data_IF_283164069593
#
_entry.id   IF_283164069593
#
_cell.length_a   1.000
_cell.length_b   1.000
_cell.length_c   1.000
_cell.angle_alpha   90.00
_cell.angle_beta   90.00
_cell.angle_gamma   90.00
#
_symmetry.space_group_name_H-M   'P 1'
#
loop_
_entity.id
_entity.type
_entity.pdbx_description
1 polymer ?
#
# COMPACT_ATOMS: atom_id res chain seq x y z
N UNK A 1 -14.44 14.15 -6.68
CA UNK A 1 -12.66 13.77 -7.50
C UNK A 1 -12.63 13.71 -8.71
N UNK A 2 -12.11 14.61 -9.73
CA UNK A 2 -12.50 13.97 -10.78
C UNK A 2 -10.77 13.10 -11.75
N UNK A 3 -10.54 12.30 -10.42
CA UNK A 3 -9.94 11.54 -11.47
C UNK A 3 -10.38 10.10 -11.10
N UNK A 4 -9.35 9.04 -11.65
CA UNK A 4 -9.52 7.98 -11.38
C UNK A 4 -8.88 7.27 -10.07
N UNK A 5 -9.77 6.55 -9.37
CA UNK A 5 -8.62 6.07 -8.14
C UNK A 5 -8.57 4.54 -8.46
N UNK A 6 -7.04 4.60 -7.66
CA UNK A 6 -6.02 3.33 -7.95
C UNK A 6 -6.11 2.76 -6.58
N UNK A 7 -6.37 2.10 -6.07
CA UNK A 7 -6.11 1.18 -4.87
C UNK A 7 -5.34 0.32 -4.90
N UNK A 8 -3.49 0.48 -4.16
CA UNK A 8 -2.83 -0.57 -4.36
C UNK A 8 -2.17 -1.14 -2.78
N UNK A 9 -1.61 -2.34 -3.55
CA UNK A 9 -1.04 -2.75 -1.89
C UNK A 9 -0.04 -3.37 -2.35
N UNK A 10 1.27 -3.41 -2.15
CA UNK A 10 2.39 -4.44 -2.54
C UNK A 10 2.81 -5.17 -1.20
N UNK A 11 3.17 -6.60 -1.32
CA UNK A 11 4.04 -7.31 -1.05
C UNK A 11 5.25 -7.56 -1.15
N UNK A 12 6.03 -7.73 0.38
CA UNK A 12 7.53 -7.70 -0.12
C UNK A 12 8.22 -8.36 0.92
N UNK A 13 9.44 -8.81 0.14
CA UNK A 13 10.67 -9.83 1.17
C UNK A 13 10.66 -9.01 2.88
N UNK A 14 10.65 -9.77 3.43
CA UNK A 14 11.25 -9.95 4.93
C UNK A 14 12.11 -10.61 6.00
N UNK A 15 12.40 -10.93 6.61
CA UNK A 15 12.98 -11.53 7.44
C UNK A 15 12.71 -11.41 9.09
N UNK A 16 13.92 -12.21 10.40
CA UNK A 16 13.75 -11.50 11.48
C UNK A 16 14.76 -10.03 12.07
N UNK A 17 16.08 -10.45 10.27
CA UNK A 17 17.24 -8.85 10.64
C UNK A 17 16.54 -8.07 10.37
N UNK A 18 15.63 -7.98 8.73
CA UNK A 18 15.21 -7.21 7.79
C UNK A 18 13.88 -7.03 7.45
N UNK A 19 13.30 -5.81 8.17
CA UNK A 19 11.52 -5.99 8.58
C UNK A 19 11.41 -4.27 8.90
N UNK A 20 9.69 -3.66 9.00
CA UNK A 20 9.96 -2.84 9.28
C UNK A 20 9.79 -2.33 10.73
N UNK A 21 9.84 -3.69 11.04
CA UNK A 21 9.54 -3.73 12.84
C UNK A 21 11.22 -3.46 13.37
N UNK A 22 12.68 -3.18 12.60
CA UNK A 22 14.02 -3.37 13.07
C UNK A 22 14.39 -2.17 12.24
N UNK A 23 13.79 -1.52 11.33
CA UNK A 23 14.41 -0.23 10.60
C UNK A 23 13.13 0.64 10.34
N UNK A 24 13.70 1.82 9.89
CA UNK A 24 12.42 2.77 9.29
C UNK A 24 11.94 2.36 7.42
N UNK A 25 10.75 2.46 7.37
CA UNK A 25 10.21 2.20 5.82
C UNK A 25 11.17 2.57 5.19
N UNK A 26 12.22 3.72 5.18
CA UNK A 26 13.19 4.87 3.96
C UNK A 26 14.23 3.52 3.73
N UNK A 27 14.81 2.69 5.03
CA UNK A 27 15.72 2.61 4.91
C UNK A 27 15.40 0.66 4.54
N UNK A 28 14.10 0.63 5.13
CA UNK A 28 14.14 -1.03 4.67
C UNK A 28 14.04 -0.90 2.63
N UNK A 29 12.86 -0.05 2.15
CA UNK A 29 12.75 0.57 0.84
C UNK A 29 14.16 0.69 -0.13
N UNK A 30 15.58 1.29 0.58
CA UNK A 30 16.37 1.43 0.06
C UNK A 30 17.68 0.46 0.47
N UNK A 31 16.97 -0.86 0.86
CA UNK A 31 18.46 -2.00 1.14
C UNK A 31 17.88 -2.87 -0.09
N UNK A 32 19.41 -3.49 -0.09
CA UNK A 32 19.85 -4.52 -0.84
C UNK A 32 19.22 -5.58 -1.05
N UNK A 33 18.47 -5.77 0.40
CA UNK A 33 17.62 -7.03 0.10
C UNK A 33 16.34 -6.89 0.06
N UNK A 34 15.69 -5.44 -0.60
CA UNK A 34 14.73 -5.17 -1.25
C UNK A 34 14.22 -5.77 -2.02
N UNK A 35 13.05 -6.36 -2.22
CA UNK A 35 12.60 -7.41 -3.23
C UNK A 35 10.95 -7.17 -3.17
N UNK A 36 10.46 -6.78 -4.08
CA UNK A 36 8.60 -6.75 -4.56
C UNK A 36 8.63 -8.30 -4.69
N UNK A 37 7.64 -8.84 -4.07
CA UNK A 37 6.77 -10.28 -4.31
C UNK A 37 5.85 -9.91 -5.13
N UNK A 38 5.33 -9.35 -5.02
CA UNK A 38 3.84 -9.11 -5.99
C UNK A 38 3.37 -7.24 -5.61
N UNK A 39 2.24 -7.45 -6.43
CA UNK A 39 1.31 -5.75 -6.76
C UNK A 39 0.10 -6.33 -6.98
N UNK A 40 -1.10 -5.74 -6.02
CA UNK A 40 -2.41 -5.34 -6.29
C UNK A 40 -2.85 -3.91 -6.71
N UNK A 41 -3.77 -4.07 -7.62
CA UNK A 41 -4.15 -3.18 -8.18
C UNK A 41 -5.53 -3.04 -8.36
N UNK A 42 -6.38 -2.04 -7.39
CA UNK A 42 -8.16 -2.17 -7.90
C UNK A 42 -8.31 -0.47 -8.71
N UNK A 43 -8.72 -0.23 -10.13
CA UNK A 43 -9.17 1.03 -10.39
C UNK A 43 -10.49 1.01 -9.91
N UNK A 44 -11.24 2.28 -9.44
CA UNK A 44 -12.14 2.66 -9.04
C UNK A 44 -13.00 0.91 -8.53
N UNK A 45 -14.13 0.66 -9.10
CA UNK A 45 -15.03 -0.52 -8.24
C UNK A 45 -14.81 -2.34 -9.46
N UNK A 46 -13.68 -1.28 -10.17
CA UNK A 46 -13.74 -2.72 -11.76
C UNK A 46 -12.60 -3.78 -10.27
N UNK A 47 -12.76 -5.55 -10.78
CA UNK A 47 -12.22 -6.49 -10.47
C UNK A 47 -10.75 -6.18 -10.07
N UNK A 48 -10.24 -6.42 -8.69
CA UNK A 48 -8.64 -6.24 -8.41
C UNK A 48 -8.02 -6.95 -9.04
N UNK A 49 -6.80 -6.46 -9.61
CA UNK A 49 -5.91 -7.60 -10.79
C UNK A 49 -4.76 -7.34 -9.62
N UNK A 50 -3.50 -8.77 -9.98
CA UNK A 50 -2.33 -8.69 -9.29
C UNK A 50 -1.25 -8.99 -10.36
N UNK A 51 -0.18 -8.75 -10.06
CA UNK A 51 0.70 -8.81 -10.83
C UNK A 51 2.37 -9.22 -9.94
N UNK A 52 3.07 -9.72 -10.23
CA UNK A 52 4.18 -10.72 -10.23
C UNK A 52 5.57 -10.67 -11.19
N UNK A 53 6.72 -10.51 -10.77
CA UNK A 53 7.70 -10.67 -11.41
C UNK A 53 8.87 -10.37 -10.95
N UNK A 54 10.02 -10.92 -11.91
CA UNK A 54 11.12 -11.39 -11.18
C UNK A 54 12.17 -9.75 -10.99
N UNK A 55 11.74 -8.97 -11.76
CA UNK A 55 12.47 -7.67 -12.61
C UNK A 55 11.80 -6.27 -11.72
N UNK A 56 11.80 -5.90 -11.50
CA UNK A 56 11.18 -4.32 -10.69
C UNK A 56 10.93 -3.23 -12.19
N UNK A 57 11.39 -2.97 -13.10
CA UNK A 57 10.68 -2.40 -14.24
C UNK A 57 9.66 -2.90 -15.15
N UNK A 58 9.24 -4.49 -14.42
CA UNK A 58 7.97 -5.15 -15.26
C UNK A 58 7.31 -4.65 -14.40
N UNK A 59 7.26 -4.00 -12.99
CA UNK A 59 6.18 -4.25 -12.08
C UNK A 59 5.89 -2.45 -12.26
N UNK A 60 6.93 -1.42 -12.91
CA UNK A 60 6.49 0.14 -13.53
C UNK A 60 5.87 -0.17 -14.76
N UNK A 61 6.16 -1.24 -15.33
CA UNK A 61 5.30 -1.47 -16.80
C UNK A 61 3.94 -1.56 -16.19
N UNK A 62 4.21 -2.31 -15.83
CA UNK A 62 2.60 -2.82 -14.95
C UNK A 62 1.60 -2.08 -14.96
N UNK A 63 2.25 -0.98 -13.96
CA UNK A 63 1.46 -0.24 -13.13
C UNK A 63 1.21 1.07 -14.13
N UNK A 64 2.25 1.76 -14.94
CA UNK A 64 1.82 2.42 -15.85
C UNK A 64 1.20 2.27 -16.61
N UNK A 65 0.95 1.37 -17.59
CA UNK A 65 -0.01 0.93 -18.25
C UNK A 65 -1.01 1.08 -17.53
N UNK A 66 -1.66 0.56 -16.77
CA UNK A 66 -2.58 0.90 -15.82
C UNK A 66 -3.25 2.64 -15.72
N UNK A 67 -2.65 3.52 -15.55
CA UNK A 67 -2.71 5.11 -15.73
C UNK A 67 -2.50 5.25 -14.04
N UNK A 68 -1.34 4.66 -13.44
CA UNK A 68 -1.53 5.29 -11.94
C UNK A 68 -1.18 6.13 -11.63
N UNK A 69 -0.29 6.83 -12.61
CA UNK A 69 0.42 7.93 -12.45
C UNK A 69 -0.39 9.28 -13.08
N UNK A 70 -1.88 9.26 -13.35
CA UNK A 70 -2.81 9.48 -13.75
C UNK A 70 -3.45 10.18 -13.48
N UNK A 71 -4.01 9.79 -11.38
CA UNK A 71 -5.10 9.23 -11.15
C UNK A 71 -4.75 9.68 -9.59
N UNK A 72 -5.95 9.42 -8.68
CA UNK A 72 -5.58 9.31 -7.42
C UNK A 72 -5.02 7.89 -6.64
N UNK A 73 -4.05 7.48 -5.83
CA UNK A 73 -3.53 6.46 -5.90
C UNK A 73 -4.30 6.59 -4.07
N UNK A 74 -4.31 5.34 -3.59
CA UNK A 74 -4.60 4.69 -2.46
C UNK A 74 -3.78 3.33 -1.78
N UNK A 75 -3.27 3.63 -0.48
CA UNK A 75 -3.11 2.73 0.25
C UNK A 75 -3.52 2.60 1.79
N UNK A 76 -2.92 1.44 2.41
CA UNK A 76 -3.45 1.89 3.75
C UNK A 76 -2.02 1.29 4.38
N UNK A 77 -1.11 3.17 4.52
CA UNK A 77 -0.24 3.16 5.13
C UNK A 77 0.71 3.22 3.63
N UNK A 78 0.29 4.64 2.94
CA UNK A 78 0.85 5.06 2.29
C UNK A 78 2.37 5.44 2.11
N UNK A 79 2.82 6.19 3.03
CA UNK A 79 3.96 6.15 2.96
C UNK A 79 5.51 5.36 2.63
N UNK A 80 4.77 3.70 2.89
CA UNK A 80 5.68 2.20 2.53
C UNK A 80 5.13 2.32 0.92
N UNK A 81 3.93 2.02 0.41
CA UNK A 81 4.07 2.18 -1.16
C UNK A 81 3.96 3.10 -1.87
N UNK A 82 4.14 4.21 -1.41
CA UNK A 82 4.51 5.73 -2.38
C UNK A 82 6.03 5.52 -2.16
N UNK A 83 6.89 5.45 -1.29
CA UNK A 83 8.36 5.11 -1.43
C UNK A 83 8.66 3.43 -2.25
N UNK A 84 7.64 2.75 -2.45
CA UNK A 84 7.81 1.83 -3.48
C UNK A 84 7.61 2.36 -4.64
N UNK A 85 6.81 3.08 -5.34
CA UNK A 85 6.37 3.90 -6.42
C UNK A 85 7.42 4.96 -6.85
N UNK A 86 8.12 5.57 -5.93
CA UNK A 86 9.23 6.26 -5.92
C UNK A 86 10.70 5.68 -6.46
N UNK A 87 11.02 4.11 -5.99
CA UNK A 87 11.65 3.43 -6.38
C UNK A 87 11.59 2.56 -7.57
N UNK A 88 10.36 2.72 -7.39
CA UNK A 88 10.25 1.96 -9.70
C UNK A 88 10.54 3.12 -10.48
N UNK A 89 10.47 4.65 -10.23
CA UNK A 89 10.94 5.87 -10.99
C UNK A 89 9.62 6.05 -11.14
N UNK A 90 8.40 5.47 -11.13
CA UNK A 90 6.83 5.94 -11.21
C UNK A 90 6.52 7.81 -10.77
N UNK A 91 6.28 8.40 -12.31
CA UNK A 91 6.00 9.82 -11.93
C UNK A 91 4.74 10.19 -10.84
N UNK A 92 4.44 11.15 -9.49
CA UNK A 92 4.38 10.96 -8.11
C UNK A 92 2.59 11.40 -8.90
N UNK A 93 1.50 10.69 -8.14
CA UNK A 93 0.65 10.60 -8.43
C UNK A 93 0.52 11.97 -8.45
N UNK A 94 -1.10 12.74 -8.96
CA UNK A 94 -2.03 13.63 -8.59
C UNK A 94 -2.42 13.94 -7.61
N UNK A 95 -2.77 13.03 -6.36
CA UNK A 95 -3.09 12.78 -5.22
C UNK A 95 -3.02 11.29 -4.87
N UNK A 96 -2.26 11.84 -3.67
CA UNK A 96 -2.26 10.63 -2.59
C UNK A 96 -2.98 9.90 -1.53
N UNK A 97 -3.67 9.59 -1.02
CA UNK A 97 -4.60 8.98 0.27
C UNK A 97 -4.10 7.83 0.70
N UNK A 98 -4.22 8.15 2.03
CA UNK A 98 -3.77 7.03 2.98
C UNK A 98 -4.97 6.58 4.04
N UNK A 99 -5.83 5.25 4.12
CA UNK A 99 -6.40 5.42 4.92
C UNK A 99 -6.28 4.47 6.30
N UNK A 100 -4.51 4.65 6.56
CA UNK A 100 -4.26 4.61 8.12
C UNK A 100 -4.57 6.02 8.62
N UNK A 101 -4.23 7.27 7.87
CA UNK A 101 -4.07 8.63 8.23
C UNK A 101 -5.63 8.83 8.64
N UNK A 102 -6.76 8.51 7.14
CA UNK A 102 -8.07 8.56 7.83
C UNK A 102 -8.62 8.16 8.93
N UNK A 103 -7.98 6.40 9.35
CA UNK A 103 -8.34 6.01 10.48
C UNK A 103 -7.85 6.82 11.89
N UNK A 104 -6.81 6.98 11.36
CA UNK A 104 -6.20 8.06 12.78
C UNK A 104 -6.93 9.23 13.30
N UNK A 105 -7.44 10.35 12.47
CA UNK A 105 -7.91 11.03 12.51
C UNK A 105 -9.87 10.45 12.97
N UNK A 106 -10.40 9.53 12.57
CA UNK A 106 -11.94 8.92 13.01
C UNK A 106 -11.79 7.85 13.79
N UNK A 107 -10.86 6.98 13.68
CA UNK A 107 -10.87 5.47 14.49
C UNK A 107 -10.13 5.83 16.16
N UNK A 108 -9.25 5.95 15.81
CA UNK A 108 -7.96 5.81 16.93
C UNK A 108 -8.64 6.45 17.99
N UNK A 109 -8.86 8.02 17.86
CA UNK A 109 -9.85 8.09 19.38
C UNK A 109 -10.49 7.29 20.31
N UNK A 110 -10.82 6.05 19.81
CA UNK A 110 -12.04 5.03 20.17
C UNK A 110 -11.16 4.05 19.92
N UNK A 111 -10.32 3.72 19.30
CA UNK A 111 -9.87 1.83 19.14
C UNK A 111 -8.53 1.65 19.36
N UNK A 112 -7.89 1.11 19.78
CA UNK A 112 -6.48 0.77 20.26
C UNK A 112 -5.62 0.58 18.95
N UNK A 113 -5.85 -0.55 18.37
CA UNK A 113 -5.44 -0.31 17.08
C UNK A 113 -6.19 0.22 15.74
N UNK A 114 -5.69 0.39 14.71
CA UNK A 114 -5.89 1.01 13.29
C UNK A 114 -4.57 0.17 12.28
N UNK A 115 -4.51 -0.94 12.62
CA UNK A 115 -3.81 -1.83 11.34
C UNK A 115 -5.13 -2.35 10.06
N UNK A 116 -5.06 -2.20 9.19
CA UNK A 116 -6.31 -2.90 8.48
C UNK A 116 -7.45 -3.91 9.08
N UNK A 117 -6.62 -4.67 9.04
CA UNK A 117 -7.63 -5.95 9.84
C UNK A 117 -8.51 -5.24 10.93
N UNK A 118 -7.75 -4.72 11.77
CA UNK A 118 -8.48 -4.13 13.26
C UNK A 118 -9.61 -3.07 12.63
N UNK A 119 -9.41 -2.43 11.53
CA UNK A 119 -10.40 -1.22 11.22
C UNK A 119 -11.29 -1.99 10.56
N UNK A 120 -11.41 -3.04 9.78
CA UNK A 120 -12.11 -3.51 8.79
C UNK A 120 -12.98 -4.28 10.18
N UNK A 121 -12.30 -4.90 11.05
CA UNK A 121 -13.68 -5.36 12.35
C UNK A 121 -14.17 -4.05 12.98
N UNK A 122 -13.74 -3.25 13.17
CA UNK A 122 -14.53 -1.90 14.15
C UNK A 122 -15.35 -1.24 13.53
N UNK A 123 -15.52 -1.30 11.55
CA UNK A 123 -16.51 -0.96 10.41
C UNK A 123 -17.58 -2.11 10.36
N UNK A 124 -17.55 -2.96 10.96
CA UNK A 124 -17.96 -4.17 10.27
C UNK A 124 -17.82 -4.45 8.66
N UNK A 125 -17.26 -4.50 8.45
CA UNK A 125 -16.71 -4.48 6.83
C UNK A 125 -17.16 -6.58 6.81
N UNK A 126 -17.63 -6.42 5.41
CA UNK A 126 -17.64 -7.70 4.94
C UNK A 126 -16.58 -8.59 4.47
N UNK A 127 -15.53 -7.76 4.31
CA UNK A 127 -14.01 -8.11 4.05
C UNK A 127 -13.36 -8.54 5.47
N UNK A 128 -12.97 -9.76 5.31
CA UNK A 128 -11.78 -10.12 6.15
C UNK A 128 -10.46 -10.64 5.96
N UNK A 129 -9.87 -9.88 6.63
CA UNK A 129 -7.81 -10.82 6.20
C UNK A 129 -8.00 -12.12 6.40
N UNK A 130 -7.15 -12.50 5.63
CA UNK A 130 -6.63 -14.46 5.36
C UNK A 130 -5.40 -14.23 5.86
N UNK A 131 -5.13 -15.00 7.10
CA UNK A 131 -3.60 -14.93 8.08
C UNK A 131 -2.96 -15.33 7.45
N UNK A 132 -2.22 -14.85 6.17
CA UNK A 132 -1.09 -15.68 5.42
C UNK A 132 0.52 -14.74 5.70
N UNK A 133 0.38 -13.87 6.23
CA UNK A 133 1.80 -13.25 6.71
C UNK A 133 2.55 -14.12 7.37
N UNK A 134 2.20 -14.71 8.30
CA UNK A 134 3.11 -15.56 9.25
C UNK A 134 3.72 -16.25 8.06
N UNK A 135 3.47 -17.10 7.19
CA UNK A 135 4.14 -18.07 6.32
C UNK A 135 5.32 -17.68 5.38
N UNK A 136 5.35 -15.89 5.56
CA UNK A 136 6.16 -15.12 4.42
C UNK A 136 7.32 -15.27 4.91
N UNK A 137 7.88 -15.11 6.50
CA UNK A 137 8.71 -14.70 6.93
C UNK A 137 9.90 -15.52 6.28
N UNK A 138 11.13 -14.67 5.45
CA UNK A 138 12.40 -15.13 5.00
C UNK A 138 12.40 -16.14 3.96
N UNK A 139 11.01 -15.34 3.37
CA UNK A 139 10.98 -16.00 1.80
C UNK A 139 10.39 -15.35 0.74
N UNK A 140 11.65 -15.78 0.18
CA UNK A 140 11.42 -14.73 -1.46
C UNK A 140 10.76 -15.15 -2.60
N UNK A 141 10.59 -14.52 -3.35
CA UNK A 141 9.78 -15.00 -4.89
C UNK A 141 10.10 -16.34 -5.57
N UNK A 142 11.41 -16.77 -5.25
CA UNK A 142 12.01 -17.52 -5.88
C UNK A 142 12.00 -18.67 -5.65
N UNK A 143 11.49 -18.77 -4.30
CA UNK A 143 11.14 -20.09 -2.86
C UNK A 143 9.85 -19.86 -2.84
N UNK A 144 8.84 -19.40 -3.62
CA UNK A 144 7.23 -19.89 -3.92
C UNK A 144 7.09 -20.60 -4.55
N UNK A 145 5.93 -21.92 -4.58
CA UNK A 145 5.34 -22.44 -5.47
C UNK A 145 4.68 -21.53 -6.15
N UNK A 146 4.07 -21.93 -7.70
CA UNK A 146 3.13 -21.66 -8.10
C UNK A 146 1.50 -21.18 -7.28
N UNK A 147 0.91 -22.83 -6.28
CA UNK A 147 0.07 -22.45 -5.56
C UNK A 147 0.07 -21.43 -4.46
N UNK A 148 1.09 -21.35 -3.66
CA UNK A 148 1.70 -20.23 -2.46
C UNK A 148 1.72 -18.78 -3.34
N UNK A 149 2.44 -19.01 -4.82
CA UNK A 149 2.16 -17.64 -5.32
C UNK A 149 0.28 -17.06 -5.43
N UNK A 150 -0.22 -17.85 -5.49
CA UNK A 150 -1.73 -17.67 -6.04
C UNK A 150 -2.55 -17.69 -4.50
N UNK A 151 -2.14 -18.33 -3.42
CA UNK A 151 -2.54 -17.92 -2.06
C UNK A 151 -2.12 -16.98 -1.52
N UNK A 152 -0.80 -16.31 -1.98
CA UNK A 152 -0.41 -14.84 -1.35
C UNK A 152 -1.05 -13.62 -2.13
N UNK A 153 -1.38 -14.43 -3.68
CA UNK A 153 -2.19 -13.17 -4.44
C UNK A 153 -3.64 -13.16 -4.12
N UNK A 154 -3.99 -13.64 -3.11
CA UNK A 154 -5.40 -13.75 -2.84
C UNK A 154 -5.43 -13.20 -1.34
N UNK A 155 -4.34 -13.00 -0.95
CA UNK A 155 -4.51 -12.30 0.27
C UNK A 155 -3.89 -10.80 -0.07
N UNK A 156 -2.93 -10.31 -0.99
CA UNK A 156 -2.99 -8.98 -1.21
C UNK A 156 -3.71 -8.45 -2.65
N UNK A 157 -4.83 -8.83 -2.54
CA UNK A 157 -5.87 -8.54 -2.99
C UNK A 157 -7.11 -8.40 -2.62
N UNK A 158 -7.39 -9.57 -1.27
CA UNK A 158 -8.03 -9.37 -0.11
C UNK A 158 -7.51 -7.66 0.49
N UNK A 159 -6.62 -7.45 0.85
CA UNK A 159 -6.05 -6.08 1.42
C UNK A 159 -6.40 -4.89 0.44
N UNK A 160 -6.28 -5.20 -0.45
CA UNK A 160 -6.32 -3.93 -1.72
C UNK A 160 -8.03 -3.56 -1.22
N UNK A 161 -8.75 -4.82 -1.62
CA UNK A 161 -10.16 -4.54 -1.41
C UNK A 161 -10.94 -4.25 0.01
N UNK A 162 -10.01 -4.72 0.94
CA UNK A 162 -10.08 -3.87 1.96
C UNK A 162 -9.72 -2.71 2.66
N UNK A 163 -8.92 -1.90 2.38
CA UNK A 163 -8.19 -0.46 1.85
C UNK A 163 -9.62 -0.03 1.32
N UNK A 164 -9.81 -0.48 -0.32
CA UNK A 164 -10.80 0.36 -0.81
C UNK A 164 -12.44 0.49 -0.22
N UNK A 165 -12.30 -0.80 0.62
CA UNK A 165 -13.85 -0.62 1.47
C UNK A 165 -13.90 0.58 2.21
N UNK A 166 -12.60 0.38 3.11
CA UNK A 166 -12.61 1.06 4.54
C UNK A 166 -12.37 2.95 3.61
N UNK A 167 -11.71 2.84 2.80
CA UNK A 167 -11.78 4.03 2.17
C UNK A 167 -12.88 4.83 2.08
N UNK A 168 -14.08 4.13 1.50
CA UNK A 168 -15.27 4.55 1.13
C UNK A 168 -16.07 4.53 2.36
N UNK A 169 -15.96 3.97 3.34
CA UNK A 169 -16.53 4.02 4.83
C UNK A 169 -16.10 5.46 5.45
N UNK A 170 -14.93 5.18 5.38
CA UNK A 170 -14.52 6.49 5.99
C UNK A 170 -14.18 8.34 5.59
N UNK A 171 -14.53 8.05 4.40
CA UNK A 171 -14.78 9.06 3.46
C UNK A 171 -15.66 9.87 4.31
N UNK A 172 -17.27 9.60 4.49
CA UNK A 172 -18.21 9.74 4.10
C UNK A 172 -18.13 10.59 5.93
N UNK A 173 -16.88 10.63 6.61
CA UNK A 173 -16.66 10.60 7.89
C UNK A 173 -15.85 12.26 8.28
N UNK A 174 -15.19 12.41 7.25
CA UNK A 174 -13.70 13.43 6.74
C UNK A 174 -14.20 14.52 5.96
N UNK A 175 -13.59 15.75 6.60
CA UNK A 175 -13.74 16.87 5.87
C UNK A 175 -13.28 16.87 4.39
N UNK A 176 -13.22 17.35 3.30
CA UNK A 176 -12.46 17.58 2.24
C UNK A 176 -11.03 18.00 2.49
N UNK A 177 -11.09 18.85 3.44
CA UNK A 177 -9.53 19.61 3.93
C UNK A 177 -8.83 18.42 3.91
N UNK A 178 -9.29 17.29 4.92
CA UNK A 178 -8.42 16.76 5.37
C UNK A 178 -7.36 15.23 4.42
N UNK A 179 -8.25 15.26 3.13
CA UNK A 179 -7.67 14.86 2.49
C UNK A 179 -6.58 15.37 1.49
N UNK A 180 -6.36 16.65 1.82
CA UNK A 180 -5.20 17.69 1.05
C UNK A 180 -4.25 17.64 2.07
N UNK A 181 -4.64 18.16 2.89
CA UNK A 181 -3.57 17.27 4.39
C UNK A 181 -2.83 16.42 4.89
N UNK A 182 -3.81 15.74 4.27
CA UNK A 182 -3.15 13.85 3.97
C UNK A 182 -2.02 13.91 3.13
N UNK A 183 -2.49 14.19 1.99
CA UNK A 183 -1.78 14.19 0.49
C UNK A 183 -0.70 15.04 0.52
N UNK A 184 -0.61 16.68 1.03
CA UNK A 184 0.40 17.49 1.25
C UNK A 184 1.75 17.06 2.34
N UNK A 185 0.99 15.95 3.46
CA UNK A 185 1.76 15.59 4.67
C UNK A 185 3.03 14.28 3.75
N UNK A 186 1.62 13.39 2.97
CA UNK A 186 2.89 12.57 2.45
C UNK A 186 3.62 12.90 1.28
N UNK A 187 3.49 14.00 0.81
CA UNK A 187 4.49 14.63 -0.21
C UNK A 187 5.68 15.20 0.36
N UNK A 188 5.46 15.72 1.58
CA UNK A 188 6.32 15.88 2.28
C UNK A 188 7.31 14.77 2.51
N UNK A 189 7.00 14.00 2.61
CA UNK A 189 7.56 12.80 3.07
C UNK A 189 8.19 11.68 2.00
N UNK A 190 7.90 11.72 0.95
CA UNK A 190 7.95 11.02 -0.37
C UNK A 190 8.66 12.24 -1.64
N UNK A 191 8.71 13.42 -1.04
CA UNK A 191 9.26 13.91 -2.41
C UNK A 191 10.04 15.26 -1.41
N UNK A 192 11.13 14.85 -0.57
CA UNK A 192 11.99 15.93 -0.08
C UNK A 192 12.34 16.87 -0.25
N UNK A 193 12.11 17.81 -0.14
CA UNK A 193 12.92 19.69 -0.75
C UNK A 193 14.20 19.99 -0.27
N UNK A 194 15.23 19.02 0.12
CA UNK A 194 16.55 19.01 0.76
C UNK A 194 17.08 18.14 1.01
N UNK A 195 18.62 17.82 0.43
CA UNK A 195 19.17 16.52 1.10
C UNK A 195 20.05 17.61 1.83
N UNK A 196 20.11 17.03 2.74
CA UNK A 196 20.70 17.06 4.31
C UNK A 196 22.45 16.57 3.88
N UNK A 197 23.11 17.24 3.54
CA UNK A 197 24.78 16.89 3.96
C UNK A 197 24.98 16.25 4.94
N UNK A 198 25.48 14.54 5.25
CA UNK A 198 26.01 14.37 5.98
C UNK A 198 26.78 14.86 7.35
#
# INVERSE_FOLDING_TARGET
MGFDLYTIDFETYYDKEYSLSRMSTEAYVQDDRFEIIMVSCKKNDEPTQWFWSYEEEDYKTWLMERGIHRGAVLAHNMMFDGLILDRLGIPMPPMLLDTLCMAQATLKPHHRSISLDSCLKHCDSPIRKKGYVHNMLGRNLRSLTTQELHDYADYCVTDTDGTHWLFHYLKQRLPKSEYEIIDTTLRMYLEPAFDLDP
#
